data_IF_608945624325
#
_entry.id   IF_608945624325
#
_cell.length_a   1.000
_cell.length_b   1.000
_cell.length_c   1.000
_cell.angle_alpha   90.00
_cell.angle_beta   90.00
_cell.angle_gamma   90.00
#
_symmetry.space_group_name_H-M   'P 1'
#
loop_
_entity.id
_entity.type
_entity.pdbx_description
1 polymer ?
#
# COMPACT_ATOMS: atom_id res chain seq x y z
N UNK A 1 -38.54 15.26 13.98
CA UNK A 1 -37.39 15.72 13.10
C UNK A 1 -37.81 15.92 12.14
N UNK A 2 -37.86 15.13 11.26
CA UNK A 2 -38.45 14.54 9.64
C UNK A 2 -39.57 15.55 9.06
N UNK A 3 -40.58 14.94 9.97
CA UNK A 3 -42.28 15.75 9.79
C UNK A 3 -42.10 17.28 9.45
N UNK A 4 -41.12 17.61 10.70
CA UNK A 4 -41.25 19.00 10.77
C UNK A 4 -40.66 20.25 9.82
N UNK A 5 -39.49 18.77 9.19
CA UNK A 5 -38.50 19.72 7.81
C UNK A 5 -40.04 19.57 6.48
N UNK A 6 -40.60 18.48 6.37
CA UNK A 6 -41.55 18.41 5.52
C UNK A 6 -42.88 19.12 5.59
N UNK A 7 -43.29 19.41 6.79
CA UNK A 7 -44.44 20.73 7.03
C UNK A 7 -44.05 21.90 7.31
N UNK A 8 -42.77 22.09 7.82
CA UNK A 8 -42.51 23.62 8.08
C UNK A 8 -41.70 23.83 6.52
N UNK A 9 -41.39 23.10 5.45
CA UNK A 9 -41.01 23.67 4.50
C UNK A 9 -39.54 24.17 4.91
N UNK A 10 -38.64 24.41 5.89
CA UNK A 10 -37.71 24.56 6.47
C UNK A 10 -36.31 23.87 6.55
N UNK A 11 -35.14 24.42 5.86
CA UNK A 11 -33.93 23.02 5.60
C UNK A 11 -34.10 23.13 7.58
N UNK A 12 -32.84 21.76 8.24
CA UNK A 12 -32.57 21.58 9.28
C UNK A 12 -31.33 20.99 9.38
N UNK A 13 -30.37 22.27 10.04
CA UNK A 13 -28.54 21.63 10.05
C UNK A 13 -28.88 20.84 11.34
N UNK A 14 -27.91 19.53 11.62
CA UNK A 14 -27.79 18.85 12.99
C UNK A 14 -26.07 19.28 12.69
N UNK A 15 -25.36 19.93 13.40
CA UNK A 15 -24.35 19.71 13.74
C UNK A 15 -23.56 18.79 14.44
N UNK A 16 -22.56 18.13 14.13
CA UNK A 16 -21.83 17.05 14.86
C UNK A 16 -22.66 15.72 15.40
N UNK A 17 -23.26 15.51 14.53
CA UNK A 17 -24.37 13.87 15.27
C UNK A 17 -23.22 12.70 15.10
N UNK A 18 -23.31 12.42 16.40
CA UNK A 18 -22.44 11.15 16.98
C UNK A 18 -22.97 9.94 16.22
N UNK A 19 -21.94 8.62 15.29
CA UNK A 19 -22.11 8.02 14.88
C UNK A 19 -21.49 6.87 15.04
N UNK A 20 -21.87 5.43 15.19
CA UNK A 20 -20.67 4.32 15.27
C UNK A 20 -20.70 3.68 14.15
N UNK A 21 -19.51 3.68 13.64
CA UNK A 21 -18.45 3.25 13.04
C UNK A 21 -17.88 2.12 13.27
N UNK A 22 -17.51 0.83 11.88
CA UNK A 22 -16.91 -0.32 11.93
C UNK A 22 -15.44 0.35 13.48
N UNK A 23 -15.34 -0.03 14.46
CA UNK A 23 -14.34 -0.28 15.72
C UNK A 23 -13.70 1.68 15.62
N UNK A 24 -14.58 2.86 15.15
CA UNK A 24 -14.91 4.02 15.61
C UNK A 24 -15.98 4.77 15.87
N UNK A 25 -15.94 5.71 16.53
CA UNK A 25 -16.83 6.82 17.24
C UNK A 25 -16.61 8.17 16.21
N UNK A 26 -17.56 8.05 15.34
CA UNK A 26 -17.37 9.31 14.26
C UNK A 26 -18.56 10.29 14.53
N UNK A 27 -18.17 11.61 13.45
CA UNK A 27 -19.39 12.87 13.84
C UNK A 27 -19.14 13.27 12.82
N UNK A 28 -20.74 13.55 12.28
CA UNK A 28 -21.03 14.47 11.30
C UNK A 28 -22.05 15.60 10.99
N UNK A 29 -22.04 16.22 10.34
CA UNK A 29 -22.87 17.69 10.09
C UNK A 29 -23.82 16.90 9.29
N UNK A 30 -25.53 17.05 9.74
CA UNK A 30 -26.47 16.29 8.47
C UNK A 30 -26.86 17.52 8.48
N UNK A 31 -27.44 17.58 7.39
CA UNK A 31 -28.41 18.85 6.56
C UNK A 31 -30.06 18.08 5.76
N UNK A 32 -30.89 18.52 6.35
CA UNK A 32 -32.02 17.91 5.35
C UNK A 32 -32.84 19.37 4.84
N UNK A 33 -32.56 18.88 3.90
CA UNK A 33 -33.41 20.12 2.79
C UNK A 33 -35.20 19.57 2.24
N UNK A 34 -35.41 20.35 2.34
CA UNK A 34 -37.44 20.05 1.86
C UNK A 34 -36.96 20.10 0.02
N UNK A 35 -37.93 19.07 -0.66
CA UNK A 35 -37.96 19.17 -1.76
C UNK A 35 -38.91 19.70 -2.63
N UNK A 36 -39.19 20.56 -3.63
CA UNK A 36 -40.86 20.81 -4.30
C UNK A 36 -41.75 19.24 -4.53
N UNK A 37 -40.77 18.01 -4.24
CA UNK A 37 -41.62 16.70 -5.00
C UNK A 37 -42.30 16.72 -3.74
N UNK A 38 -42.18 16.66 -2.33
CA UNK A 38 -42.70 16.28 -0.90
C UNK A 38 -41.25 15.47 -0.85
N UNK A 39 -40.65 15.50 -1.83
CA UNK A 39 -38.81 14.44 -0.80
C UNK A 39 -38.09 15.22 -0.07
N UNK A 40 -37.26 14.80 0.63
CA UNK A 40 -35.86 15.29 1.63
C UNK A 40 -34.63 15.13 0.84
N UNK A 41 -33.66 15.76 0.37
CA UNK A 41 -32.47 15.66 0.21
C UNK A 41 -31.65 15.96 1.66
N UNK A 42 -31.37 14.53 1.83
CA UNK A 42 -30.53 14.47 3.14
C UNK A 42 -29.11 14.59 2.53
N UNK A 43 -28.08 15.72 3.33
CA UNK A 43 -26.66 16.10 2.85
C UNK A 43 -25.77 15.28 4.33
N UNK A 44 -25.08 14.78 4.52
CA UNK A 44 -23.89 14.22 5.11
C UNK A 44 -22.92 15.01 5.17
N UNK A 45 -22.20 15.71 5.69
CA UNK A 45 -20.72 16.47 6.02
C UNK A 45 -20.05 15.74 6.78
N UNK A 46 -19.58 14.39 6.57
CA UNK A 46 -18.47 13.90 7.59
C UNK A 46 -17.34 15.12 8.28
N UNK A 47 -17.37 14.80 9.76
CA UNK A 47 -15.91 15.99 10.32
C UNK A 47 -14.66 15.65 10.28
N UNK A 48 -14.45 14.71 10.36
CA UNK A 48 -12.81 14.00 10.52
C UNK A 48 -13.06 12.85 9.36
N UNK A 49 -11.95 12.35 8.70
CA UNK A 49 -12.06 11.17 8.01
C UNK A 49 -11.68 10.67 8.65
N UNK A 50 -12.61 9.19 8.96
CA UNK A 50 -12.33 8.04 9.68
C UNK A 50 -11.34 7.29 9.62
N UNK A 51 -10.88 6.90 10.99
CA UNK A 51 -9.23 6.49 11.16
C UNK A 51 -9.37 5.47 10.31
N UNK A 52 -9.99 3.93 9.80
CA UNK A 52 -9.68 3.40 8.73
C UNK A 52 -9.57 3.41 7.62
N UNK A 53 -10.69 4.98 7.03
CA UNK A 53 -10.06 5.81 5.42
C UNK A 53 -8.94 5.77 5.80
N UNK A 54 -8.32 6.84 6.43
CA UNK A 54 -7.32 7.46 6.12
C UNK A 54 -5.62 6.41 6.46
N UNK A 55 -6.30 5.33 7.58
CA UNK A 55 -5.13 3.90 7.23
C UNK A 55 -5.31 3.15 6.10
N UNK A 56 -6.64 2.78 4.80
CA UNK A 56 -6.59 2.59 3.91
C UNK A 56 -6.03 3.47 3.22
N UNK A 57 -6.24 4.34 3.15
CA UNK A 57 -5.50 5.60 2.22
C UNK A 57 -3.85 5.18 1.87
N UNK A 58 -3.54 5.27 3.28
CA UNK A 58 -1.97 5.19 3.43
C UNK A 58 -1.58 3.25 3.21
N UNK A 59 -2.11 2.22 3.32
CA UNK A 59 -2.46 0.86 2.59
C UNK A 59 -2.31 1.16 0.98
N UNK A 60 -3.08 1.72 0.90
CA UNK A 60 -3.00 1.85 -1.29
C UNK A 60 -1.81 3.00 -1.51
N UNK A 61 -1.15 3.50 -0.52
CA UNK A 61 0.00 4.74 -0.89
C UNK A 61 1.41 3.10 -1.04
N UNK A 62 1.69 2.47 -0.39
CA UNK A 62 2.42 1.31 0.22
C UNK A 62 2.34 0.17 -1.48
N UNK A 63 0.57 -0.01 -1.51
CA UNK A 63 0.68 -0.97 -2.76
C UNK A 63 1.29 -0.17 -3.55
N UNK A 64 1.26 1.34 -4.23
CA UNK A 64 1.75 1.84 -5.13
C UNK A 64 3.12 1.71 -5.34
N UNK A 65 3.33 1.87 -4.57
CA UNK A 65 4.74 2.03 -4.43
C UNK A 65 5.76 0.87 -4.30
N UNK A 66 4.89 -0.17 -4.28
CA UNK A 66 5.33 -1.69 -4.60
C UNK A 66 5.59 -2.18 -5.96
N UNK A 67 4.13 -1.52 -6.99
CA UNK A 67 3.46 -1.84 -7.96
C UNK A 67 4.91 -0.74 -9.07
N UNK A 68 5.76 0.35 -8.34
CA UNK A 68 6.21 0.95 -9.25
C UNK A 68 7.70 0.41 -8.98
N UNK A 69 8.22 0.04 -7.63
CA UNK A 69 8.88 -0.74 -7.84
C UNK A 69 9.80 -1.94 -8.21
N UNK A 70 8.40 -2.70 -8.40
CA UNK A 70 8.69 -3.96 -9.30
C UNK A 70 8.95 -3.75 -10.71
N UNK A 71 8.22 -2.58 -10.80
CA UNK A 71 8.04 -2.25 -12.55
C UNK A 71 9.80 -1.61 -12.79
N UNK A 72 9.67 -1.01 -11.65
CA UNK A 72 11.28 0.03 -12.29
C UNK A 72 12.51 -1.15 -12.06
N UNK A 73 12.64 -2.06 -11.08
CA UNK A 73 13.04 -3.27 -11.13
C UNK A 73 13.79 -4.32 -12.24
N UNK A 74 12.38 -4.72 -12.95
CA UNK A 74 12.09 -5.42 -14.32
C UNK A 74 13.12 -4.68 -15.56
N UNK A 75 12.81 -3.06 -15.05
CA UNK A 75 13.05 -2.04 -16.52
C UNK A 75 14.77 -2.40 -16.11
N UNK A 76 15.58 -2.48 -15.06
CA UNK A 76 16.58 -2.07 -14.54
C UNK A 76 17.67 -3.20 -15.32
N UNK A 77 16.51 -4.32 -14.54
CA UNK A 77 17.25 -6.18 -14.81
C UNK A 77 17.66 -5.86 -16.22
N UNK A 78 16.27 -5.68 -17.19
CA UNK A 78 16.36 -5.42 -18.80
C UNK A 78 17.84 -4.56 -19.18
N UNK A 79 18.03 -3.45 -18.61
CA UNK A 79 19.22 -2.76 -19.28
C UNK A 79 20.43 -3.30 -18.34
N UNK A 80 20.80 -4.37 -17.40
CA UNK A 80 21.59 -5.12 -16.56
C UNK A 80 22.06 -6.01 -17.49
N UNK A 81 21.13 -6.99 -18.40
CA UNK A 81 21.10 -8.23 -19.31
C UNK A 81 21.61 -7.41 -20.78
N UNK A 82 20.74 -6.81 -21.08
CA UNK A 82 21.91 -5.45 -21.80
C UNK A 82 23.30 -5.84 -22.27
N UNK A 83 23.77 -4.72 -20.80
CA UNK A 83 24.84 -4.53 -20.65
C UNK A 83 25.77 -5.81 -20.65
N UNK A 84 25.61 -6.89 -20.08
CA UNK A 84 26.11 -7.98 -19.22
C UNK A 84 26.31 -8.63 -21.09
N UNK A 85 25.40 -9.22 -21.72
CA UNK A 85 25.19 -9.58 -23.41
C UNK A 85 26.72 -8.67 -24.16
N UNK A 86 26.88 -7.45 -23.75
CA UNK A 86 27.44 -7.03 -24.69
C UNK A 86 29.20 -6.84 -24.11
N UNK A 87 29.36 -7.21 -22.79
CA UNK A 87 30.63 -7.08 -22.03
C UNK A 87 31.06 -8.53 -22.34
N UNK A 88 29.90 -10.18 -22.30
CA UNK A 88 30.11 -10.88 -22.92
C UNK A 88 30.62 -11.46 -24.49
N UNK A 89 30.41 -10.57 -25.44
CA UNK A 89 30.56 -9.95 -26.69
C UNK A 89 31.91 -9.63 -26.89
N UNK A 90 32.64 -8.54 -25.57
CA UNK A 90 33.53 -7.93 -25.65
C UNK A 90 35.26 -9.13 -25.53
N UNK A 91 34.87 -9.97 -24.19
CA UNK A 91 35.22 -10.96 -23.72
C UNK A 91 35.63 -12.21 -24.60
N UNK A 92 34.23 -12.63 -25.14
CA UNK A 92 34.58 -13.45 -26.23
C UNK A 92 35.58 -12.82 -27.61
N UNK A 93 35.35 -11.41 -28.22
CA UNK A 93 36.04 -11.14 -29.54
C UNK A 93 37.06 -10.89 -29.61
N UNK A 94 37.35 -9.96 -28.42
CA UNK A 94 39.12 -9.36 -27.80
C UNK A 94 39.80 -10.05 -26.68
N UNK A 95 39.09 -11.68 -26.74
CA UNK A 95 40.29 -12.39 -25.48
C UNK A 95 41.38 -12.05 -25.57
N UNK A 96 42.02 -11.79 -26.61
CA UNK A 96 43.70 -11.67 -26.55
C UNK A 96 43.73 -10.30 -26.15
N UNK A 97 43.50 -9.37 -26.14
CA UNK A 97 43.83 -7.95 -25.45
C UNK A 97 43.54 -8.09 -23.81
N UNK A 98 44.64 -8.29 -23.50
CA UNK A 98 44.32 -8.28 -21.61
C UNK A 98 43.90 -7.19 -20.72
N UNK A 99 43.83 -5.67 -21.58
CA UNK A 99 43.26 -4.49 -21.18
C UNK A 99 41.67 -4.64 -21.07
N UNK A 100 41.55 -5.05 -22.09
CA UNK A 100 39.82 -5.23 -22.75
C UNK A 100 39.27 -6.04 -21.92
N UNK A 101 40.11 -7.29 -21.33
CA UNK A 101 39.24 -8.29 -20.76
C UNK A 101 39.50 -7.38 -19.09
N UNK A 102 40.28 -6.79 -19.03
CA UNK A 102 40.17 -6.32 -17.63
C UNK A 102 39.21 -4.88 -17.13
N UNK A 103 38.89 -4.42 -18.11
CA UNK A 103 37.57 -3.40 -18.18
C UNK A 103 36.62 -4.16 -18.22
N UNK A 104 36.19 -4.69 -19.11
CA UNK A 104 35.15 -5.86 -18.88
C UNK A 104 34.79 -7.04 -17.99
N UNK A 105 35.72 -7.46 -17.14
CA UNK A 105 35.40 -7.44 -15.42
C UNK A 105 35.38 -6.90 -14.96
N UNK A 106 35.72 -5.43 -14.81
CA UNK A 106 35.37 -4.63 -13.53
C UNK A 106 33.76 -3.80 -14.22
N UNK A 107 33.47 -3.83 -15.61
CA UNK A 107 31.91 -3.62 -16.00
C UNK A 107 31.50 -4.67 -15.77
N UNK A 108 31.33 -6.35 -15.51
CA UNK A 108 30.78 -7.17 -14.88
C UNK A 108 30.71 -7.05 -13.50
N UNK A 109 31.70 -6.58 -12.70
CA UNK A 109 31.43 -6.66 -11.03
C UNK A 109 30.50 -5.66 -10.79
N UNK A 110 30.76 -4.50 -11.48
CA UNK A 110 29.66 -3.44 -11.41
C UNK A 110 28.35 -4.04 -11.69
N UNK A 111 28.33 -4.46 -12.73
CA UNK A 111 26.77 -5.13 -12.84
C UNK A 111 25.93 -6.16 -12.11
N UNK A 112 27.02 -6.86 -11.31
CA UNK A 112 26.77 -7.65 -10.12
C UNK A 112 25.98 -7.03 -8.93
N UNK A 113 26.89 -6.04 -8.79
CA UNK A 113 26.54 -5.04 -7.64
C UNK A 113 25.21 -4.18 -7.54
N UNK A 114 25.12 -3.74 -8.64
CA UNK A 114 23.62 -3.42 -9.47
C UNK A 114 22.65 -4.33 -9.03
N UNK A 115 22.62 -5.43 -9.61
CA UNK A 115 21.76 -6.44 -9.06
C UNK A 115 21.67 -6.67 -7.73
N UNK A 116 22.63 -6.85 -6.73
CA UNK A 116 22.39 -7.28 -5.26
C UNK A 116 21.45 -5.70 -4.50
N UNK A 117 22.05 -4.93 -5.40
CA UNK A 117 21.60 -3.79 -4.62
C UNK A 117 19.90 -3.62 -4.92
N UNK A 118 19.47 -3.77 -6.24
CA UNK A 118 18.49 -3.76 -6.76
C UNK A 118 17.54 -5.12 -5.99
N UNK A 119 18.16 -6.12 -5.62
CA UNK A 119 17.59 -7.35 -5.17
C UNK A 119 17.29 -6.83 -3.83
N UNK A 120 18.22 -6.06 -3.30
CA UNK A 120 18.28 -5.09 -1.65
C UNK A 120 16.61 -4.54 -1.33
N UNK A 121 16.93 -3.39 -2.50
CA UNK A 121 16.11 -2.72 -2.40
C UNK A 121 14.44 -3.41 -2.64
N UNK A 122 14.55 -4.14 -3.49
CA UNK A 122 13.25 -5.44 -3.58
C UNK A 122 12.86 -6.12 -2.17
N UNK A 123 13.91 -6.75 -1.49
CA UNK A 123 13.51 -7.53 -0.55
C UNK A 123 13.04 -6.31 1.01
N UNK A 124 13.21 -5.60 0.74
CA UNK A 124 12.79 -4.29 2.15
C UNK A 124 11.45 -3.80 1.51
N UNK A 125 11.26 -3.90 0.29
CA UNK A 125 10.02 -3.62 -0.49
C UNK A 125 8.60 -4.52 -0.53
N UNK A 126 8.83 -5.92 -0.26
CA UNK A 126 8.51 -6.66 -0.47
C UNK A 126 8.63 -7.28 0.93
N UNK A 127 7.52 -6.83 1.55
CA UNK A 127 6.92 -7.79 2.41
C UNK A 127 6.61 -8.85 1.84
N UNK A 128 6.66 -9.93 1.34
CA UNK A 128 6.26 -10.79 0.68
C UNK A 128 4.78 -11.14 1.56
N UNK A 129 3.32 -10.93 1.12
CA UNK A 129 2.88 -11.72 1.70
C UNK A 129 2.41 -13.17 1.23
N UNK A 130 3.32 -14.10 2.35
CA UNK A 130 3.21 -15.29 1.96
C UNK A 130 1.74 -15.40 2.31
N UNK A 131 0.86 -15.83 1.62
CA UNK A 131 -0.73 -16.23 1.76
C UNK A 131 -0.33 -17.88 2.05
N UNK A 132 -0.17 -18.23 3.44
CA UNK A 132 -0.04 -19.69 3.27
C UNK A 132 -1.82 -19.79 3.90
N UNK A 133 -2.13 -20.75 3.49
CA UNK A 133 -3.84 -21.30 3.80
C UNK A 133 -3.01 -22.13 5.77
N UNK A 134 -3.63 -21.35 6.10
CA UNK A 134 -3.47 -21.39 7.64
C UNK A 134 -5.11 -21.67 8.59
N UNK A 135 -4.97 -22.49 9.41
CA UNK A 135 -6.05 -22.90 10.17
C UNK A 135 -6.07 -21.67 11.06
N UNK A 136 -7.29 -21.34 11.53
CA UNK A 136 -7.06 -19.87 12.28
C UNK A 136 -7.32 -20.34 13.60
N UNK A 137 -8.05 -21.30 13.74
CA UNK A 137 -8.47 -22.10 15.23
C UNK A 137 -6.69 -22.12 16.10
N UNK A 138 -5.67 -22.63 15.15
CA UNK A 138 -4.50 -22.89 15.49
C UNK A 138 -3.78 -21.40 15.44
N UNK A 139 -3.95 -21.15 14.78
CA UNK A 139 -3.23 -19.43 15.39
C UNK A 139 -3.85 -19.09 16.20
N UNK A 140 -5.30 -18.80 16.91
CA UNK A 140 -6.03 -18.13 18.17
C UNK A 140 -5.23 -19.26 19.53
N UNK A 141 -5.14 -20.25 18.88
CA UNK A 141 -4.18 -20.78 20.14
C UNK A 141 -2.78 -20.49 20.83
N UNK A 142 -2.11 -20.54 19.31
CA UNK A 142 -1.12 -19.57 19.19
C UNK A 142 -1.01 -18.58 20.19
N UNK A 143 -1.86 -17.84 19.98
CA UNK A 143 -2.05 -16.10 20.35
C UNK A 143 -2.67 -16.97 22.07
N UNK A 144 -3.54 -17.44 21.93
CA UNK A 144 -3.85 -17.75 23.90
C UNK A 144 -2.63 -17.83 24.33
N UNK A 145 -1.75 -18.85 24.22
CA UNK A 145 -0.26 -19.48 24.57
C UNK A 145 0.82 -17.60 24.79
N UNK A 146 0.94 -17.30 24.40
CA UNK A 146 1.86 -16.09 24.12
C UNK A 146 1.37 -14.75 25.18
N UNK A 147 0.03 -14.86 25.00
CA UNK A 147 -0.66 -13.37 25.74
C UNK A 147 -0.64 -13.84 27.20
N UNK A 148 -0.52 -15.66 27.72
CA UNK A 148 -0.55 -16.09 28.89
C UNK A 148 0.89 -16.12 29.32
N UNK A 149 1.74 -15.69 28.51
CA UNK A 149 3.02 -15.55 28.84
C UNK A 149 3.43 -13.88 29.47
N UNK A 150 2.70 -13.32 28.58
CA UNK A 150 2.75 -11.76 28.87
C UNK A 150 1.82 -11.03 29.99
N UNK A 151 0.42 -11.82 30.55
CA UNK A 151 0.10 -11.43 31.72
C UNK A 151 1.08 -12.15 33.21
N UNK A 152 1.64 -12.52 32.99
CA UNK A 152 2.96 -13.42 34.04
C UNK A 152 4.00 -12.23 34.47
N UNK A 153 4.21 -11.29 34.18
CA UNK A 153 5.15 -10.12 34.26
C UNK A 153 4.20 -8.72 35.17
#
# INVERSE_FOLDING_TARGET
MVESVINRKKPLKINGFKFRCIGCSESADIRLSPLNSGEIKITIVPGEPCRYKKELETSKDFIHIGKIASTLSHGVRNSLNAITGAVVYIKEKYSTETSLIDFARIIEDEIKKLEMQINNFLSTSLTELDLKKVDVNALLKKLEVFTSYQTMS
#
